data_IF_285112897510
#
_entry.id   IF_285112897510
#
_cell.length_a   1.000
_cell.length_b   1.000
_cell.length_c   1.000
_cell.angle_alpha   90.00
_cell.angle_beta   90.00
_cell.angle_gamma   90.00
#
_symmetry.space_group_name_H-M   'P 1'
#
loop_
_entity.id
_entity.type
_entity.pdbx_description
1 polymer ?
#
# COMPACT_ATOMS: atom_id res chain seq x y z
N UNK A 1 73.41 -39.06 7.47
CA UNK A 1 72.24 -39.08 6.27
C UNK A 1 71.15 -38.29 6.87
N UNK A 2 70.78 -37.23 6.57
CA UNK A 2 69.38 -36.26 6.76
C UNK A 2 68.07 -37.57 5.91
N UNK A 3 67.22 -36.90 6.34
CA UNK A 3 66.69 -35.99 6.65
C UNK A 3 65.01 -36.47 8.09
N UNK A 4 64.61 -35.35 8.91
CA UNK A 4 62.87 -35.41 8.96
C UNK A 4 62.47 -34.20 9.86
N UNK A 5 62.08 -33.39 9.01
CA UNK A 5 61.26 -32.37 9.42
C UNK A 5 59.98 -32.18 9.37
N UNK A 6 58.63 -31.87 9.70
CA UNK A 6 58.96 -31.39 10.66
C UNK A 6 57.32 -31.94 11.73
N UNK A 7 57.01 -31.75 12.83
CA UNK A 7 55.88 -31.51 13.87
C UNK A 7 55.39 -29.96 14.14
N UNK A 8 54.51 -29.44 13.09
CA UNK A 8 54.01 -27.83 12.92
C UNK A 8 52.76 -28.18 13.99
N UNK A 9 53.25 -27.28 15.22
CA UNK A 9 51.85 -27.05 15.76
C UNK A 9 50.37 -26.49 15.23
N UNK A 10 49.47 -26.93 15.12
CA UNK A 10 48.17 -26.35 14.61
C UNK A 10 47.52 -25.13 15.70
N UNK A 11 47.57 -24.26 15.19
CA UNK A 11 47.01 -23.24 15.71
C UNK A 11 46.37 -22.47 14.87
N UNK A 12 45.40 -22.03 14.81
CA UNK A 12 44.27 -22.45 15.99
C UNK A 12 42.92 -22.27 14.89
N UNK A 13 41.42 -23.02 14.65
CA UNK A 13 40.34 -23.25 14.03
C UNK A 13 39.56 -21.82 15.13
N UNK A 14 39.88 -20.84 14.77
CA UNK A 14 38.57 -19.68 15.35
C UNK A 14 37.68 -20.06 14.57
N UNK A 15 36.85 -20.93 15.64
CA UNK A 15 35.38 -21.07 14.81
C UNK A 15 34.65 -19.40 15.46
N UNK A 16 34.67 -18.98 14.16
CA UNK A 16 33.88 -17.29 14.08
C UNK A 16 32.55 -18.09 15.05
N UNK A 17 32.28 -17.03 16.36
CA UNK A 17 30.94 -17.40 16.51
C UNK A 17 29.75 -16.66 15.47
N UNK A 18 29.00 -17.74 15.00
CA UNK A 18 28.09 -16.95 14.33
C UNK A 18 27.89 -16.12 15.45
N UNK A 19 27.85 -14.74 15.47
CA UNK A 19 27.26 -13.62 16.00
C UNK A 19 24.95 -13.81 15.33
N UNK A 20 24.37 -13.75 16.11
CA UNK A 20 23.07 -14.14 15.50
C UNK A 20 22.90 -12.92 14.80
N UNK A 21 23.26 -12.34 13.95
CA UNK A 21 22.74 -10.78 13.08
C UNK A 21 21.01 -10.74 13.68
N UNK A 22 20.87 -9.29 14.89
CA UNK A 22 19.98 -9.02 15.08
C UNK A 22 18.85 -9.13 14.15
N UNK A 23 17.15 -9.45 15.03
CA UNK A 23 16.45 -9.31 13.96
C UNK A 23 15.47 -8.14 13.12
N UNK A 24 16.53 -6.88 13.15
CA UNK A 24 16.29 -5.86 12.56
C UNK A 24 16.59 -6.32 11.07
N UNK A 25 17.46 -7.19 10.43
CA UNK A 25 17.55 -7.33 8.85
C UNK A 25 16.49 -7.98 8.35
N UNK A 26 15.92 -9.12 9.31
CA UNK A 26 14.35 -9.62 8.71
C UNK A 26 13.21 -8.96 9.17
N UNK A 27 13.18 -7.52 9.63
CA UNK A 27 12.02 -6.85 10.06
C UNK A 27 12.11 -5.75 8.69
N UNK A 28 13.51 -5.34 8.71
CA UNK A 28 13.59 -4.80 6.95
C UNK A 28 13.47 -5.28 5.71
N UNK A 29 13.61 -6.44 5.74
CA UNK A 29 13.34 -7.23 4.59
C UNK A 29 11.73 -7.48 4.30
N UNK A 30 11.35 -7.36 5.62
CA UNK A 30 9.44 -7.92 5.56
C UNK A 30 8.98 -6.27 5.77
N UNK A 31 9.34 -5.05 5.47
CA UNK A 31 8.83 -3.64 5.66
C UNK A 31 9.12 -3.08 4.27
N UNK A 32 10.45 -3.69 3.60
CA UNK A 32 10.52 -3.49 2.26
C UNK A 32 9.43 -4.20 1.07
N UNK A 33 8.92 -5.62 1.85
CA UNK A 33 7.86 -6.29 1.07
C UNK A 33 6.34 -5.76 0.85
N UNK A 34 6.65 -5.42 2.64
CA UNK A 34 5.19 -4.68 2.79
C UNK A 34 4.84 -3.30 1.67
N UNK A 35 6.10 -2.58 1.84
CA UNK A 35 5.96 -1.23 1.03
C UNK A 35 6.03 -1.71 -0.78
N UNK A 36 6.54 -2.94 -1.00
CA UNK A 36 6.61 -3.10 -2.55
C UNK A 36 4.85 -3.91 -2.59
N UNK A 37 4.10 -4.34 -1.59
CA UNK A 37 2.65 -4.36 -1.78
C UNK A 37 2.20 -3.63 -2.07
N UNK A 38 2.21 -2.84 -0.81
CA UNK A 38 1.22 -1.63 -0.80
C UNK A 38 1.55 -0.66 -2.24
N UNK A 39 2.61 -0.37 -2.83
CA UNK A 39 2.80 0.23 -3.79
C UNK A 39 2.14 -0.36 -4.96
N UNK A 40 1.70 -1.91 -5.02
CA UNK A 40 1.56 -2.51 -6.01
C UNK A 40 -0.37 -2.46 -5.86
N UNK A 41 -0.33 -2.65 -5.01
CA UNK A 41 -2.18 -2.48 -4.42
C UNK A 41 -2.40 -1.11 -4.73
N UNK A 42 -1.71 0.42 -4.04
CA UNK A 42 -2.31 1.13 -4.76
C UNK A 42 -2.86 1.36 -6.24
N UNK A 43 -1.58 1.32 -6.93
CA UNK A 43 -1.82 0.68 -8.46
C UNK A 43 -3.22 0.48 -9.24
N UNK A 44 -3.33 -0.99 -8.62
CA UNK A 44 -4.18 -1.64 -9.00
C UNK A 44 -5.62 -1.07 -8.71
N UNK A 45 -5.66 -0.42 -7.53
CA UNK A 45 -7.07 0.34 -6.46
C UNK A 45 -6.81 1.26 -7.25
N UNK A 46 -6.10 1.82 -7.74
CA UNK A 46 -5.81 3.47 -8.90
C UNK A 46 -6.74 3.32 -9.93
N UNK A 47 -6.54 2.15 -10.61
CA UNK A 47 -6.84 1.74 -12.18
C UNK A 47 -8.32 1.49 -11.79
N UNK A 48 -8.62 0.55 -10.74
CA UNK A 48 -10.09 -0.39 -10.75
C UNK A 48 -11.28 1.01 -10.15
N UNK A 49 -9.96 2.39 -9.26
CA UNK A 49 -11.27 3.63 -9.67
C UNK A 49 -11.61 4.32 -10.77
N UNK A 50 -10.51 3.93 -11.58
CA UNK A 50 -10.66 4.52 -12.70
C UNK A 50 -11.73 4.01 -13.63
N UNK A 51 -11.69 2.90 -13.92
CA UNK A 51 -12.52 2.45 -14.19
C UNK A 51 -14.45 2.56 -13.71
N UNK A 52 -14.23 2.69 -12.65
CA UNK A 52 -15.17 2.35 -11.85
C UNK A 52 -15.52 4.25 -11.91
N UNK A 53 -14.93 4.81 -12.67
CA UNK A 53 -15.52 6.67 -12.56
C UNK A 53 -16.34 6.77 -13.18
N UNK A 54 -16.77 5.46 -13.97
CA UNK A 54 -18.30 5.92 -14.44
C UNK A 54 -19.80 6.46 -13.48
N UNK A 55 -19.45 6.24 -12.35
CA UNK A 55 -20.25 6.58 -11.00
C UNK A 55 -19.49 8.07 -10.57
N UNK A 56 -20.73 8.75 -10.59
CA UNK A 56 -20.75 10.19 -10.32
C UNK A 56 -20.15 10.23 -9.17
N UNK A 57 -20.21 9.47 -7.97
CA UNK A 57 -19.85 9.60 -6.56
C UNK A 57 -18.50 9.90 -6.54
N UNK A 58 -17.46 8.73 -7.51
CA UNK A 58 -16.18 8.70 -7.44
C UNK A 58 -15.41 9.46 -8.55
N UNK A 59 -16.04 10.72 -8.69
CA UNK A 59 -15.90 11.59 -9.83
C UNK A 59 -14.74 12.54 -8.50
N UNK A 60 -13.54 12.74 -8.81
CA UNK A 60 -12.52 13.61 -8.41
C UNK A 60 -12.23 12.57 -7.05
N UNK A 61 -12.58 11.46 -6.78
CA UNK A 61 -11.61 10.53 -6.12
C UNK A 61 -10.32 10.36 -6.39
N UNK A 62 -9.19 10.78 -5.85
CA UNK A 62 -7.86 10.13 -5.74
C UNK A 62 -7.01 9.33 -5.28
N UNK A 63 -7.16 7.96 -4.99
CA UNK A 63 -6.22 7.59 -4.19
C UNK A 63 -4.86 7.66 -3.49
N UNK A 64 -4.42 8.25 -2.51
CA UNK A 64 -3.27 8.80 -2.08
C UNK A 64 -2.41 7.56 -1.45
N UNK A 65 -2.78 7.20 -0.52
CA UNK A 65 -2.02 5.84 0.41
C UNK A 65 -2.77 4.82 0.23
N UNK A 66 -2.19 3.51 0.30
CA UNK A 66 -2.49 2.33 0.96
C UNK A 66 -1.43 1.64 1.95
N UNK A 67 -2.25 1.86 3.16
CA UNK A 67 -1.38 0.81 4.20
C UNK A 67 -1.78 -0.52 4.96
N UNK A 68 -1.24 -1.32 4.62
CA UNK A 68 -1.49 -2.74 4.99
C UNK A 68 -0.75 -3.34 6.51
N UNK A 69 -1.78 -3.80 7.21
CA UNK A 69 -1.50 -3.62 8.78
C UNK A 69 -0.53 -5.47 9.03
N UNK A 70 0.38 -5.19 9.39
CA UNK A 70 1.49 -6.26 9.37
C UNK A 70 1.21 -7.83 9.38
N UNK A 71 -0.30 -8.15 9.82
CA UNK A 71 -0.84 -9.07 10.13
C UNK A 71 -2.06 -9.22 8.63
N UNK A 72 -1.78 -8.32 7.86
CA UNK A 72 -2.68 -8.71 7.16
C UNK A 72 -4.04 -8.59 6.86
N UNK A 73 -4.70 -8.38 7.84
CA UNK A 73 -5.98 -8.22 8.47
C UNK A 73 -6.91 -6.71 7.76
N UNK A 74 -6.22 -5.89 7.90
CA UNK A 74 -6.67 -4.82 7.46
C UNK A 74 -5.83 -3.39 7.00
N UNK A 75 -6.46 -3.17 5.80
CA UNK A 75 -5.98 -2.15 4.70
C UNK A 75 -6.72 -0.83 4.98
N UNK A 76 -5.95 0.18 5.01
CA UNK A 76 -5.97 1.48 5.11
C UNK A 76 -6.18 2.56 4.18
N UNK A 77 -7.42 2.75 3.43
CA UNK A 77 -6.80 3.30 2.18
C UNK A 77 -6.87 5.01 2.51
N UNK A 78 -6.06 5.81 2.26
CA UNK A 78 -6.48 7.30 1.65
C UNK A 78 -6.60 7.54 0.56
N UNK A 79 -7.82 8.42 1.12
CA UNK A 79 -7.79 9.35 -0.82
C UNK A 79 -8.24 10.51 -0.49
N UNK A 80 -7.84 11.45 -1.62
CA UNK A 80 -7.98 12.69 -2.13
C UNK A 80 -9.56 13.06 -2.68
N UNK A 81 -9.87 13.79 -2.14
CA UNK A 81 -11.33 14.43 -2.67
C UNK A 81 -10.93 15.86 -3.59
N UNK A 82 -11.43 15.69 -4.80
CA UNK A 82 -11.36 17.23 -5.65
C UNK A 82 -12.38 17.75 -5.98
N UNK A 83 -12.67 18.89 -4.83
CA UNK A 83 -14.45 18.79 -4.77
C UNK A 83 -14.78 20.15 -5.45
N UNK A 84 -15.55 20.82 -6.00
CA UNK A 84 -16.18 21.91 -6.72
C UNK A 84 -16.12 23.17 -5.29
N UNK A 85 -15.82 24.37 -5.27
CA UNK A 85 -15.71 25.07 -4.26
C UNK A 85 -17.54 25.25 -3.92
N UNK A 86 -17.36 24.78 -2.46
CA UNK A 86 -18.82 25.19 -1.66
C UNK A 86 -19.12 23.78 -1.50
N UNK A 87 -19.30 22.86 -2.68
CA UNK A 87 -19.69 21.56 -2.55
C UNK A 87 -19.25 20.46 -1.60
N UNK A 88 -18.02 21.02 -0.64
CA UNK A 88 -17.29 19.82 -0.34
C UNK A 88 -17.99 18.55 0.87
N UNK A 89 -18.69 19.63 1.83
CA UNK A 89 -19.40 18.20 2.41
C UNK A 89 -20.21 17.21 1.86
N UNK A 90 -21.06 17.75 1.04
CA UNK A 90 -22.34 16.44 0.44
C UNK A 90 -21.23 15.74 -0.32
N UNK A 91 -20.03 16.40 -1.40
CA UNK A 91 -19.16 15.42 -2.13
C UNK A 91 -18.51 14.42 -1.35
N UNK A 92 -18.17 14.92 -0.06
CA UNK A 92 -17.39 13.96 0.68
C UNK A 92 -18.16 12.72 1.23
N UNK A 93 -19.36 12.82 1.57
CA UNK A 93 -20.73 11.85 1.92
C UNK A 93 -20.84 11.20 0.93
N UNK A 94 -20.69 11.31 -0.36
CA UNK A 94 -21.23 10.75 -1.87
C UNK A 94 -19.83 9.67 -1.98
N UNK A 95 -18.39 10.33 -2.23
CA UNK A 95 -17.60 9.76 -2.11
C UNK A 95 -16.96 8.37 -1.11
N UNK A 96 -17.36 8.89 -0.12
CA UNK A 96 -17.80 7.86 1.17
C UNK A 96 -18.02 6.77 0.54
N UNK A 97 -19.59 6.84 0.39
CA UNK A 97 -20.28 5.99 0.02
C UNK A 97 -20.42 5.08 -1.57
N UNK A 98 -19.92 6.05 -2.41
CA UNK A 98 -19.25 5.12 -3.32
C UNK A 98 -18.29 4.56 -3.26
N UNK A 99 -16.82 4.57 -2.38
CA UNK A 99 -15.85 3.82 -1.89
C UNK A 99 -16.75 2.90 -1.40
N UNK A 100 -17.56 2.79 -0.41
CA UNK A 100 -18.53 1.41 0.56
C UNK A 100 -18.92 0.65 -0.53
N UNK A 101 -19.69 1.19 -1.47
CA UNK A 101 -20.14 0.22 -2.96
C UNK A 101 -19.05 -0.56 -3.63
N UNK A 102 -17.98 -0.20 -3.94
CA UNK A 102 -17.25 -0.20 -4.63
C UNK A 102 -15.63 -1.23 -3.93
N UNK A 103 -16.03 -0.95 -2.45
CA UNK A 103 -15.15 -1.91 -1.82
C UNK A 103 -15.34 -3.39 -1.77
N UNK A 104 -16.31 -3.96 -1.76
CA UNK A 104 -16.35 -5.65 -2.44
C UNK A 104 -15.98 -6.11 -3.81
N UNK A 105 -16.06 -4.93 -4.71
CA UNK A 105 -14.93 -4.88 -5.98
C UNK A 105 -13.44 -4.57 -5.69
N UNK A 106 -13.20 -3.51 -4.95
CA UNK A 106 -11.72 -3.83 -4.39
C UNK A 106 -10.97 -5.26 -3.93
N UNK A 107 -12.08 -5.58 -2.78
CA UNK A 107 -11.73 -6.59 -1.99
C UNK A 107 -11.58 -7.84 -3.27
N UNK A 108 -12.45 -8.17 -3.65
CA UNK A 108 -12.20 -9.15 -4.63
C UNK A 108 -11.05 -8.66 -5.89
N UNK A 109 -10.85 -7.45 -6.03
CA UNK A 109 -9.15 -7.23 -7.02
C UNK A 109 -8.14 -8.10 -5.91
N UNK A 110 -8.39 -7.21 -4.43
CA UNK A 110 -7.15 -7.77 -3.99
C UNK A 110 -6.90 -9.35 -3.59
N UNK A 111 -8.21 -10.44 -3.93
CA UNK A 111 -8.09 -11.45 -3.45
C UNK A 111 -7.50 -12.05 -4.87
N UNK A 112 -7.21 -11.19 -6.39
CA UNK A 112 -6.47 -11.76 -7.68
C UNK A 112 -5.40 -11.58 -7.30
N UNK A 113 -5.09 -11.12 -6.76
CA UNK A 113 -3.54 -10.38 -6.66
C UNK A 113 -2.52 -10.85 -5.87
N UNK A 114 -3.40 -11.02 -3.97
CA UNK A 114 -2.92 -11.47 -3.46
C UNK A 114 -3.29 -12.79 -2.76
N UNK A 115 -2.54 -13.98 -2.38
CA UNK A 115 -2.74 -15.19 -2.18
C UNK A 115 -2.85 -15.34 -0.38
N UNK A 116 -3.69 -14.42 0.05
CA UNK A 116 -4.23 -14.30 1.53
C UNK A 116 -5.69 -15.65 1.86
N UNK A 117 -5.37 -16.29 3.11
CA UNK A 117 -6.08 -17.29 3.60
C UNK A 117 -7.10 -16.16 4.14
N UNK A 118 -7.34 -15.21 4.41
CA UNK A 118 -8.12 -13.94 4.87
C UNK A 118 -8.03 -12.93 4.48
N UNK A 119 -9.48 -12.22 3.67
CA UNK A 119 -9.11 -11.27 3.06
C UNK A 119 -9.35 -9.92 3.92
N UNK A 120 -8.27 -8.46 3.73
CA UNK A 120 -8.59 -7.73 4.64
C UNK A 120 -9.77 -7.32 4.30
N UNK A 121 -10.22 -6.27 5.97
CA UNK A 121 -10.88 -4.68 5.90
C UNK A 121 -10.69 -4.00 5.47
N UNK A 122 -11.37 -3.61 4.42
CA UNK A 122 -10.91 -2.16 3.93
C UNK A 122 -11.59 -1.20 4.27
N UNK A 123 -10.44 -0.37 4.86
CA UNK A 123 -11.17 1.16 5.89
C UNK A 123 -10.59 2.33 4.84
N UNK A 124 -11.43 3.47 4.48
CA UNK A 124 -11.43 4.14 3.73
C UNK A 124 -11.22 5.64 4.61
N UNK A 125 -9.95 6.36 4.74
CA UNK A 125 -9.61 7.51 5.49
C UNK A 125 -9.41 8.43 4.26
N UNK A 126 -10.32 9.90 4.66
CA UNK A 126 -10.62 11.16 3.78
C UNK A 126 -8.98 11.94 4.16
N UNK A 127 -7.89 11.92 3.54
CA UNK A 127 -6.35 12.53 3.80
C UNK A 127 -6.50 13.66 3.56
N UNK A 128 -6.99 14.13 2.15
CA UNK A 128 -7.31 15.30 1.78
C UNK A 128 -8.33 15.83 0.72
N UNK A 129 -8.68 17.03 1.28
CA UNK A 129 -9.81 17.73 0.19
C UNK A 129 -9.16 18.57 -0.69
N UNK A 130 -9.32 18.92 -1.68
CA UNK A 130 -8.51 19.85 -3.02
C UNK A 130 -10.02 20.79 -3.51
N UNK A 131 -9.91 21.72 -3.05
CA UNK A 131 -10.83 22.84 -3.52
C UNK A 131 -10.42 22.89 -5.35
N UNK A 132 -11.46 22.35 -6.47
CA UNK A 132 -10.96 22.79 -7.77
C UNK A 132 -12.08 24.00 -7.78
N UNK A 133 -11.11 25.25 -8.57
CA UNK A 133 -12.75 26.44 -9.41
C UNK A 133 -13.43 26.13 -10.20
N UNK A 134 -14.70 26.14 -9.84
CA UNK A 134 -15.98 25.44 -10.13
C UNK A 134 -15.13 26.27 -11.68
N UNK A 135 -15.24 25.43 -12.88
CA UNK A 135 -14.74 25.70 -14.26
C UNK A 135 -16.02 26.69 -14.63
N UNK A 136 -15.48 28.04 -15.64
CA UNK A 136 -17.11 29.04 -15.88
C UNK A 136 -17.77 28.00 -16.85
N UNK A 137 -18.91 27.79 -16.51
CA UNK A 137 -19.79 27.12 -17.95
C UNK A 137 -19.65 28.33 -19.21
N UNK A 138 -18.89 27.89 -20.02
CA UNK A 138 -19.08 28.24 -21.20
C UNK A 138 -20.12 28.17 -21.89
N UNK A 139 -20.89 29.15 -22.14
CA UNK A 139 -22.25 28.97 -22.33
C UNK A 139 -23.11 29.77 -21.93
N UNK A 140 -22.76 31.22 -22.30
CA UNK A 140 -23.41 32.65 -22.94
C UNK A 140 -22.81 33.30 -24.14
N UNK A 141 -23.33 33.02 -25.59
CA UNK A 141 -23.48 34.01 -26.59
C UNK A 141 -24.49 33.42 -27.45
#
# INVERSE_FOLDING_TARGET
MTPERPNRPGAPSRATPFTPQPAASAADAAALRAERLERILLALFRSVVREESTDPGLTGVDLVALRLSLDGAEARIGYALEVPRGEGQGAECEAAEALARAAPLLRARLAEVIDLPVLPSLTFALERVREVPRAPRAGAA
#
